data_IF_427519689014
#
_entry.id   IF_427519689014
#
_cell.length_a   1.000
_cell.length_b   1.000
_cell.length_c   1.000
_cell.angle_alpha   90.00
_cell.angle_beta   90.00
_cell.angle_gamma   90.00
#
_symmetry.space_group_name_H-M   'P 1'
#
loop_
_entity.id
_entity.type
_entity.pdbx_description
1 polymer ?
#
# COMPACT_ATOMS: atom_id res chain seq x y z
N UNK A 1 5.38 -0.08 9.71
CA UNK A 1 4.27 1.36 10.38
C UNK A 1 3.80 1.05 11.42
N UNK A 2 3.85 2.01 11.79
CA UNK A 2 4.01 2.31 13.84
C UNK A 2 2.42 2.40 13.89
N UNK A 3 1.78 2.02 14.92
CA UNK A 3 0.26 2.28 15.61
C UNK A 3 -0.22 3.58 15.27
N UNK A 4 0.05 4.79 15.24
CA UNK A 4 -0.75 6.30 14.92
C UNK A 4 -0.59 6.43 13.68
N UNK A 5 0.31 5.95 12.78
CA UNK A 5 -0.42 5.98 11.29
C UNK A 5 -0.99 4.92 10.77
N UNK A 6 -0.71 3.83 11.64
CA UNK A 6 -2.20 2.85 11.27
C UNK A 6 -3.31 3.26 11.12
N UNK A 7 -3.54 4.08 12.48
CA UNK A 7 -4.95 4.27 12.93
C UNK A 7 -5.05 6.02 12.17
N UNK A 8 -4.22 6.65 11.57
CA UNK A 8 -4.11 7.40 10.56
C UNK A 8 -4.49 7.21 9.00
N UNK A 9 -4.36 5.94 8.54
CA UNK A 9 -4.92 5.55 7.48
C UNK A 9 -6.19 4.95 7.24
N UNK A 10 -6.30 4.00 8.52
CA UNK A 10 -7.95 3.61 8.55
C UNK A 10 -8.82 4.74 8.95
N UNK A 11 -8.51 6.07 9.69
CA UNK A 11 -9.33 7.69 9.42
C UNK A 11 -9.34 8.00 8.27
N UNK A 12 -8.20 7.99 7.37
CA UNK A 12 -8.57 8.58 6.25
C UNK A 12 -9.31 7.68 4.98
N UNK A 13 -9.13 6.15 5.31
CA UNK A 13 -9.87 5.71 4.63
C UNK A 13 -11.55 6.06 4.87
N UNK A 14 -11.81 5.76 6.28
CA UNK A 14 -13.14 6.21 6.60
C UNK A 14 -13.48 7.84 5.98
N UNK A 15 -12.97 8.46 6.11
CA UNK A 15 -12.87 10.04 5.54
C UNK A 15 -13.06 10.20 4.18
N UNK A 16 -12.54 9.02 3.30
CA UNK A 16 -12.62 9.18 2.39
C UNK A 16 -11.72 10.15 1.47
N UNK A 17 -10.97 10.30 2.37
CA UNK A 17 -9.43 11.49 1.94
C UNK A 17 -10.19 12.78 2.07
N UNK A 18 -11.53 13.28 2.95
CA UNK A 18 -11.67 14.48 2.91
C UNK A 18 -11.84 15.01 4.13
N UNK A 19 -11.00 16.15 4.90
CA UNK A 19 -11.00 16.62 5.42
C UNK A 19 -12.44 17.32 6.20
N UNK A 20 -13.14 17.61 5.16
CA UNK A 20 -15.00 17.72 5.67
C UNK A 20 -15.73 16.94 6.23
N UNK A 21 -15.38 15.63 6.27
CA UNK A 21 -16.50 14.32 6.63
C UNK A 21 -15.65 14.09 7.90
N UNK A 22 -16.44 14.90 9.29
CA UNK A 22 -15.93 13.96 10.51
C UNK A 22 -16.43 12.24 10.38
N UNK A 23 -15.40 11.94 11.20
CA UNK A 23 -15.64 10.31 11.51
C UNK A 23 -15.66 10.21 13.45
N UNK A 24 -16.70 9.14 13.73
CA UNK A 24 -16.31 8.44 14.82
C UNK A 24 -15.47 8.04 15.17
N UNK A 25 -14.54 8.91 15.73
CA UNK A 25 -12.92 7.85 16.26
C UNK A 25 -13.03 7.23 17.52
N UNK A 26 -13.74 7.09 17.86
CA UNK A 26 -14.31 6.24 19.10
C UNK A 26 -14.65 4.49 18.35
N UNK A 27 -15.59 4.33 17.58
CA UNK A 27 -16.03 3.61 16.82
C UNK A 27 -15.32 2.91 15.86
N UNK A 28 -14.50 3.88 15.28
CA UNK A 28 -13.43 3.69 14.44
C UNK A 28 -12.30 2.70 15.78
N UNK A 29 -12.29 3.02 16.69
CA UNK A 29 -10.39 2.31 17.12
C UNK A 29 -11.16 1.04 18.21
N UNK A 30 -12.68 1.45 18.49
CA UNK A 30 -13.14 -0.03 18.48
C UNK A 30 -13.12 -1.04 17.71
N UNK A 31 -13.37 -0.70 16.08
CA UNK A 31 -13.71 -1.62 15.22
C UNK A 31 -12.10 -2.39 14.71
N UNK A 32 -11.08 -1.60 15.02
CA UNK A 32 -9.19 -1.76 14.69
C UNK A 32 -8.74 -2.17 15.90
N UNK A 33 -9.13 -2.74 17.28
CA UNK A 33 -8.91 -3.17 18.58
C UNK A 33 -7.81 -2.02 19.11
N UNK A 34 -8.25 -0.60 19.10
CA UNK A 34 -7.47 0.28 19.72
C UNK A 34 -8.13 0.72 20.62
N UNK A 35 -9.36 0.68 21.19
CA UNK A 35 -9.73 1.47 22.31
C UNK A 35 -9.37 1.64 23.50
N UNK A 36 -8.24 0.49 24.02
CA UNK A 36 -8.05 0.26 25.37
C UNK A 36 -6.84 2.08 25.04
N UNK A 37 -6.13 2.68 24.10
CA UNK A 37 -5.38 3.58 24.08
C UNK A 37 -5.96 4.79 23.56
N UNK A 38 -7.39 5.02 23.45
CA UNK A 38 -8.34 5.93 23.08
C UNK A 38 -7.89 7.48 23.47
N UNK A 39 -7.31 8.21 24.31
CA UNK A 39 -6.85 8.79 24.58
C UNK A 39 -5.42 9.06 24.31
N UNK A 40 -4.39 8.69 24.14
CA UNK A 40 -3.01 8.33 24.14
C UNK A 40 -2.85 8.50 22.48
N UNK A 41 -3.53 8.26 21.63
CA UNK A 41 -3.79 7.76 20.26
C UNK A 41 -4.51 9.46 20.06
N UNK A 42 -5.65 9.79 20.49
CA UNK A 42 -6.34 11.17 19.87
C UNK A 42 -5.17 11.94 20.36
N UNK A 43 -4.84 12.35 21.76
CA UNK A 43 -3.41 13.35 22.13
C UNK A 43 -2.58 13.00 20.82
N UNK A 44 -1.80 12.55 20.57
CA UNK A 44 -0.67 11.99 20.02
C UNK A 44 -0.74 12.69 18.09
N UNK A 45 -2.25 12.10 17.91
CA UNK A 45 -2.87 12.64 16.62
C UNK A 45 -2.77 13.84 16.33
N UNK A 46 -3.56 14.11 17.06
CA UNK A 46 -4.03 15.94 17.55
C UNK A 46 -2.67 17.08 18.01
N UNK A 47 -1.36 16.54 18.50
CA UNK A 47 -0.75 17.14 18.67
C UNK A 47 0.40 17.03 17.64
N UNK A 48 0.38 16.44 16.71
CA UNK A 48 0.74 16.51 15.58
C UNK A 48 0.05 17.10 14.28
N UNK A 49 -1.05 17.11 14.70
CA UNK A 49 -2.08 18.48 13.78
C UNK A 49 -2.25 17.74 12.60
N UNK A 50 -2.35 16.06 12.73
CA UNK A 50 -3.15 15.59 11.58
C UNK A 50 -4.67 15.51 11.87
N UNK A 51 -5.06 15.37 12.64
CA UNK A 51 -6.53 15.61 13.09
C UNK A 51 -6.75 16.50 14.07
N UNK A 52 -8.13 17.14 13.84
CA UNK A 52 -9.24 18.17 14.85
C UNK A 52 -10.20 17.54 15.12
N UNK A 53 -10.37 17.60 16.59
CA UNK A 53 -11.56 17.12 16.59
C UNK A 53 -12.63 17.76 17.05
N UNK A 54 -13.75 17.57 16.38
CA UNK A 54 -15.06 18.23 16.12
C UNK A 54 -16.07 19.04 17.69
N UNK A 55 -16.16 19.84 17.55
CA UNK A 55 -16.47 20.79 19.01
C UNK A 55 -18.11 20.56 18.24
N UNK A 56 -18.74 19.98 17.84
CA UNK A 56 -20.17 20.03 17.86
C UNK A 56 -20.54 18.27 17.84
N UNK A 57 -19.71 17.69 18.08
CA UNK A 57 -20.00 15.90 17.67
C UNK A 57 -18.82 15.35 18.35
N UNK A 58 -19.26 14.49 19.62
CA UNK A 58 -18.37 14.30 20.94
C UNK A 58 -17.88 12.61 20.31
N UNK A 59 -16.63 12.95 20.31
CA UNK A 59 -15.83 11.36 19.79
C UNK A 59 -15.55 11.80 18.49
N UNK A 60 -15.99 12.47 17.58
CA UNK A 60 -15.24 12.76 15.97
C UNK A 60 -14.20 13.39 15.88
N UNK A 61 -13.78 12.96 14.84
CA UNK A 61 -12.67 13.69 14.31
C UNK A 61 -12.35 13.90 12.90
N UNK A 62 -12.18 15.02 12.49
CA UNK A 62 -11.82 15.31 11.41
C UNK A 62 -10.50 15.38 11.01
N UNK A 63 -9.95 14.43 10.05
CA UNK A 63 -8.39 14.34 9.50
C UNK A 63 -8.05 15.77 8.22
N UNK A 64 -6.97 16.44 8.89
CA UNK A 64 -6.86 17.63 8.78
C UNK A 64 -6.03 17.44 7.07
N UNK A 65 -5.71 18.62 6.02
CA UNK A 65 -4.63 18.81 4.92
C UNK A 65 -3.67 18.03 5.06
N UNK A 66 -2.71 18.09 6.25
CA UNK A 66 -1.75 17.60 6.91
C UNK A 66 -1.76 16.11 7.12
N UNK A 67 -2.72 15.84 7.54
CA UNK A 67 -3.29 13.98 7.90
C UNK A 67 -3.22 13.39 6.90
N UNK A 68 -4.04 13.66 6.44
CA UNK A 68 -4.12 13.45 4.79
C UNK A 68 -2.97 13.08 3.75
N UNK A 69 -2.13 14.47 3.81
CA UNK A 69 -0.69 14.33 3.25
C UNK A 69 0.04 13.28 4.36
N UNK A 70 0.38 13.04 4.99
CA UNK A 70 1.05 12.06 5.88
C UNK A 70 0.71 10.53 6.07
N UNK A 71 -0.74 10.53 5.83
CA UNK A 71 -1.66 8.87 5.61
C UNK A 71 -1.20 8.25 4.32
N UNK A 72 -1.22 9.33 3.29
CA UNK A 72 -0.97 9.04 2.26
C UNK A 72 0.64 8.80 1.85
N UNK A 73 1.57 9.35 2.53
CA UNK A 73 2.61 9.19 2.67
C UNK A 73 2.95 7.83 3.81
N UNK A 74 2.01 7.20 4.73
CA UNK A 74 1.73 6.31 5.28
C UNK A 74 1.74 4.79 4.71
N UNK A 75 1.27 5.33 3.63
CA UNK A 75 0.12 4.46 2.45
C UNK A 75 1.28 4.06 1.39
N UNK A 76 2.21 5.09 0.97
CA UNK A 76 3.49 5.33 -0.22
C UNK A 76 4.50 4.33 0.62
N UNK A 77 4.77 4.53 2.26
CA UNK A 77 5.53 4.05 2.67
C UNK A 77 5.45 2.28 3.58
N UNK A 78 4.19 1.99 2.91
CA UNK A 78 4.06 1.10 3.60
C UNK A 78 4.78 0.32 1.69
N UNK A 79 4.94 0.99 0.81
CA UNK A 79 5.48 0.28 -0.50
C UNK A 79 7.11 1.16 -0.41
N UNK A 80 7.73 2.36 0.24
CA UNK A 80 8.69 2.70 0.22
C UNK A 80 9.35 2.76 0.92
N UNK A 81 10.09 1.65 0.90
CA UNK A 81 11.79 1.44 0.39
C UNK A 81 11.92 1.45 -0.71
N UNK A 82 12.55 2.35 -1.15
CA UNK A 82 13.32 2.49 -2.71
C UNK A 82 13.20 0.56 -2.97
N UNK A 83 12.45 0.53 -3.72
CA UNK A 83 12.09 -1.37 -4.47
C UNK A 83 13.85 -1.23 -4.34
N UNK A 84 14.02 -2.49 -3.28
CA UNK A 84 14.98 -3.46 -3.31
C UNK A 84 15.53 -3.63 -4.94
N UNK A 85 16.84 -3.76 -5.29
CA UNK A 85 17.10 -4.46 -6.38
C UNK A 85 16.14 -5.88 -6.78
N UNK A 86 16.62 -6.47 -5.40
CA UNK A 86 15.66 -7.56 -5.46
C UNK A 86 13.48 -7.43 -6.16
N UNK A 87 13.65 -6.52 -4.93
CA UNK A 87 11.90 -6.34 -5.43
C UNK A 87 11.60 -5.46 -6.99
N UNK A 88 12.79 -5.19 -7.58
CA UNK A 88 12.43 -4.71 -8.42
C UNK A 88 12.65 -5.71 -9.69
N UNK A 89 13.54 -6.49 -9.38
CA UNK A 89 13.26 -7.99 -10.57
C UNK A 89 12.50 -8.90 -10.49
N UNK A 90 12.03 -8.79 -8.68
CA UNK A 90 10.70 -10.00 -8.71
C UNK A 90 9.48 -9.21 -9.38
N UNK A 91 9.43 -7.98 -9.35
CA UNK A 91 8.35 -7.34 -9.96
C UNK A 91 7.90 -7.46 -11.62
N UNK A 92 9.59 -7.23 -12.26
CA UNK A 92 9.76 -7.41 -13.47
C UNK A 92 9.39 -9.16 -13.92
N UNK A 93 9.95 -10.08 -13.24
CA UNK A 93 9.46 -11.30 -13.34
C UNK A 93 7.98 -11.81 -12.86
N UNK A 94 7.63 -11.40 -12.47
CA UNK A 94 6.08 -11.31 -12.17
C UNK A 94 5.31 -10.67 -13.64
N UNK A 95 5.81 -9.87 -14.15
CA UNK A 95 5.53 -9.04 -15.62
C UNK A 95 5.49 -9.87 -16.72
N UNK A 96 6.92 -10.39 -16.69
CA UNK A 96 7.03 -11.07 -17.93
C UNK A 96 6.52 -12.85 -17.73
N UNK A 97 6.34 -13.00 -16.50
CA UNK A 97 5.67 -14.45 -16.07
C UNK A 97 3.92 -14.36 -17.17
N UNK A 98 3.39 -12.96 -16.64
CA UNK A 98 1.92 -13.04 -16.64
C UNK A 98 2.16 -12.91 -18.84
N UNK A 99 2.85 -11.77 -19.09
CA UNK A 99 3.24 -11.82 -20.78
C UNK A 99 3.04 -13.37 -21.26
N UNK A 100 3.79 -14.37 -20.79
CA UNK A 100 3.86 -15.89 -20.60
C UNK A 100 2.65 -16.37 -21.11
N UNK A 101 1.82 -16.46 -19.85
CA UNK A 101 0.44 -16.98 -19.64
C UNK A 101 -0.50 -16.16 -20.66
N UNK A 102 -0.01 -14.88 -21.23
CA UNK A 102 -1.37 -14.31 -22.12
C UNK A 102 -0.72 -15.30 -23.53
N UNK A 103 0.94 -14.96 -23.71
CA UNK A 103 0.84 -15.76 -24.89
C UNK A 103 0.44 -17.67 -24.88
N UNK A 104 0.65 -18.37 -23.75
CA UNK A 104 0.13 -19.37 -23.78
C UNK A 104 -1.17 -19.70 -24.48
N UNK A 105 -2.00 -18.88 -23.41
CA UNK A 105 -3.76 -18.61 -23.87
C UNK A 105 -4.14 -18.02 -25.37
N UNK A 106 -3.06 -17.69 -26.08
CA UNK A 106 -3.31 -17.22 -27.55
C UNK A 106 -2.67 -17.75 -28.30
N UNK A 107 -1.97 -19.15 -28.12
CA UNK A 107 -0.76 -19.72 -28.65
C UNK A 107 -1.44 -20.55 -30.03
N UNK A 108 -0.99 -20.37 -31.07
CA UNK A 108 -1.02 -21.10 -32.11
C UNK A 108 -0.36 -21.91 -32.50
N UNK A 109 -0.31 -22.88 -33.48
CA UNK A 109 0.60 -23.50 -33.78
C UNK A 109 1.50 -23.65 -35.14
N UNK A 110 2.17 -22.29 -34.31
CA UNK A 110 3.47 -21.78 -35.75
C UNK A 110 4.27 -21.88 -34.91
N UNK A 111 5.84 -21.69 -36.27
CA UNK A 111 7.04 -20.98 -35.57
C UNK A 111 7.09 -20.13 -35.22
N UNK A 112 6.40 -18.74 -35.24
CA UNK A 112 6.61 -17.66 -34.89
C UNK A 112 5.88 -17.61 -33.04
N UNK A 113 4.82 -18.21 -32.82
CA UNK A 113 4.74 -18.16 -31.51
C UNK A 113 5.17 -19.17 -30.83
N UNK A 114 6.05 -19.89 -31.32
CA UNK A 114 6.97 -21.04 -30.29
C UNK A 114 8.21 -19.61 -29.99
N UNK A 115 8.83 -18.81 -31.00
CA UNK A 115 9.79 -18.01 -31.56
C UNK A 115 9.52 -16.66 -30.01
N UNK A 116 8.48 -16.52 -30.36
CA UNK A 116 8.15 -15.22 -29.09
C UNK A 116 7.84 -15.92 -27.42
N UNK A 117 7.99 -16.92 -27.45
CA UNK A 117 7.26 -17.40 -26.19
C UNK A 117 8.70 -18.10 -25.72
N UNK A 118 9.51 -18.94 -26.86
CA UNK A 118 11.04 -18.62 -26.35
C UNK A 118 12.10 -17.24 -25.76
N UNK A 119 11.80 -16.55 -26.86
CA UNK A 119 12.07 -15.40 -26.24
C UNK A 119 11.84 -14.85 -24.76
N UNK A 120 10.33 -14.84 -24.57
CA UNK A 120 9.71 -14.29 -22.69
C UNK A 120 10.72 -15.33 -22.37
N UNK A 121 10.48 -16.45 -22.16
CA UNK A 121 11.39 -17.96 -21.38
C UNK A 121 12.59 -17.87 -21.06
N UNK A 122 13.49 -16.63 -22.18
CA UNK A 122 14.50 -16.85 -22.06
C UNK A 122 14.62 -15.37 -21.25
N UNK A 123 14.00 -14.14 -21.62
CA UNK A 123 13.57 -13.05 -20.32
C UNK A 123 13.48 -13.46 -19.28
N UNK A 124 12.50 -14.27 -18.90
CA UNK A 124 12.08 -14.64 -17.62
C UNK A 124 13.53 -15.41 -16.68
N UNK A 125 14.14 -16.20 -17.23
CA UNK A 125 15.56 -16.93 -17.00
C UNK A 125 16.26 -16.23 -17.02
N UNK A 126 16.70 -14.85 -17.69
CA UNK A 126 17.76 -13.85 -17.37
C UNK A 126 17.26 -13.51 -15.79
N UNK A 127 16.28 -12.78 -15.57
CA UNK A 127 15.82 -12.02 -14.34
C UNK A 127 16.23 -12.86 -13.53
N UNK A 128 15.52 -14.27 -13.47
CA UNK A 128 15.67 -15.49 -12.10
C UNK A 128 17.29 -15.73 -12.01
N UNK A 129 17.98 -15.46 -12.69
CA UNK A 129 19.58 -15.46 -13.08
C UNK A 129 20.03 -14.18 -12.23
N UNK A 130 19.18 -13.02 -12.14
CA UNK A 130 19.55 -11.41 -11.44
C UNK A 130 19.46 -11.80 -10.37
N UNK A 131 18.28 -12.60 -9.88
CA UNK A 131 18.10 -12.75 -8.39
C UNK A 131 18.89 -13.42 -7.42
N UNK A 132 19.46 -14.57 -8.04
CA UNK A 132 20.09 -15.56 -7.26
C UNK A 132 21.21 -14.91 -6.34
N UNK A 133 22.44 -14.03 -7.04
CA UNK A 133 23.24 -13.56 -5.98
C UNK A 133 22.63 -12.62 -5.39
N UNK A 134 21.10 -11.60 -4.95
CA UNK A 134 21.02 -11.01 -3.68
C UNK A 134 20.54 -12.03 -2.96
N UNK A 135 20.66 -12.95 -2.73
CA UNK A 135 19.78 -14.30 -1.73
C UNK A 135 21.34 -14.41 -0.32
N UNK A 136 22.48 -13.35 -0.99
CA UNK A 136 23.65 -13.46 0.03
C UNK A 136 23.03 -13.22 1.63
#
# INVERSE_FOLDING_TARGET
MDTYHFVLTKLYEASGGKDSKPVNFRDLLKQIGYYGSYADILERLSREGWIAEDEKRPHHVRITHWGISEAKKSLSSATESDPTKWDKLVNQSKVVAKEILALLDSVEKSEESMRQLDNKISELSNLIAQLKPEIK
#
